data_IF_684195649536
#
_entry.id   IF_684195649536
#
_cell.length_a   1.000
_cell.length_b   1.000
_cell.length_c   1.000
_cell.angle_alpha   90.00
_cell.angle_beta   90.00
_cell.angle_gamma   90.00
#
_symmetry.space_group_name_H-M   'P 1'
#
loop_
_entity.id
_entity.type
_entity.pdbx_description
1 polymer ?
#
# COMPACT_ATOMS: atom_id res chain seq x y z
N UNK A 1 9.77 17.83 14.23
CA UNK A 1 10.11 16.42 14.10
C UNK A 1 9.92 16.25 16.14
N UNK A 2 9.16 15.07 16.47
CA UNK A 2 9.54 15.33 18.09
C UNK A 2 10.41 14.61 18.84
N UNK A 3 11.42 14.42 19.17
CA UNK A 3 12.36 13.82 19.50
C UNK A 3 12.19 13.12 20.44
N UNK A 4 11.15 12.53 20.95
CA UNK A 4 10.55 12.04 21.93
C UNK A 4 10.16 10.68 21.85
N UNK A 5 9.27 10.91 20.29
CA UNK A 5 8.51 10.44 19.74
C UNK A 5 9.97 9.42 18.75
N UNK A 6 10.75 9.87 18.41
CA UNK A 6 11.59 9.49 17.56
C UNK A 6 12.75 8.41 18.58
N UNK A 7 12.53 8.95 19.76
CA UNK A 7 13.08 7.36 20.80
C UNK A 7 12.70 6.72 20.90
N UNK A 8 11.24 6.34 20.75
CA UNK A 8 10.71 5.30 21.03
C UNK A 8 10.59 4.16 19.74
N UNK A 9 10.42 5.20 18.47
CA UNK A 9 10.61 4.53 17.43
C UNK A 9 11.83 3.80 17.02
N UNK A 10 12.99 4.52 17.53
CA UNK A 10 14.54 3.59 17.58
C UNK A 10 14.40 2.37 18.38
N UNK A 11 14.18 2.86 19.75
CA UNK A 11 13.97 1.11 20.64
C UNK A 11 12.84 0.76 19.92
N UNK A 12 11.90 0.78 19.00
CA UNK A 12 10.89 -0.40 18.28
C UNK A 12 11.45 -1.09 16.96
N UNK A 13 12.72 -0.03 16.35
CA UNK A 13 13.42 -1.06 15.21
C UNK A 13 14.31 -1.67 15.64
N UNK A 14 14.55 -1.97 16.79
CA UNK A 14 15.31 -2.94 17.26
C UNK A 14 17.23 -3.26 16.47
N UNK A 15 17.61 -1.63 16.07
CA UNK A 15 18.64 -1.55 14.82
C UNK A 15 19.72 -1.01 15.61
N UNK A 16 21.14 -1.94 15.92
CA UNK A 16 22.14 -1.80 16.07
C UNK A 16 22.79 -0.42 15.61
N UNK A 17 23.39 0.66 16.36
CA UNK A 17 24.24 1.88 16.03
C UNK A 17 23.23 2.50 14.67
N UNK A 18 22.00 2.22 14.47
CA UNK A 18 21.09 3.23 13.95
C UNK A 18 20.54 4.48 14.02
N UNK A 19 21.33 5.52 13.12
CA UNK A 19 20.62 7.15 13.63
C UNK A 19 20.26 7.28 12.68
N UNK A 20 18.61 7.27 12.76
CA UNK A 20 18.22 7.95 11.45
C UNK A 20 17.87 9.76 11.24
N UNK A 21 18.47 10.06 10.01
CA UNK A 21 18.16 11.38 9.81
C UNK A 21 17.18 12.06 10.28
N UNK A 22 15.48 11.27 9.78
CA UNK A 22 14.03 11.39 9.95
C UNK A 22 13.27 10.46 10.21
N UNK A 23 12.15 10.56 10.66
CA UNK A 23 11.04 9.90 11.46
C UNK A 23 10.21 9.24 9.85
N UNK A 24 11.16 8.61 9.56
CA UNK A 24 10.92 7.78 7.99
C UNK A 24 10.60 6.33 8.06
N UNK A 25 9.79 5.98 7.52
CA UNK A 25 9.64 4.38 7.55
C UNK A 25 9.08 4.13 6.59
N UNK A 26 8.29 2.71 5.64
CA UNK A 26 7.37 1.94 5.17
C UNK A 26 6.33 2.01 6.01
N UNK A 27 4.54 2.33 4.95
CA UNK A 27 3.38 1.67 5.76
C UNK A 27 3.75 0.74 6.13
N UNK A 28 4.62 -0.35 5.97
CA UNK A 28 3.88 -1.87 6.36
C UNK A 28 3.88 -1.84 8.11
N UNK A 29 5.25 -0.86 8.61
CA UNK A 29 5.58 -0.72 9.61
C UNK A 29 4.38 -0.47 10.99
N UNK A 30 3.40 0.13 10.37
CA UNK A 30 2.43 0.87 11.06
C UNK A 30 1.03 -0.09 10.75
N UNK A 31 0.32 -0.29 11.53
CA UNK A 31 -0.77 -0.62 11.44
C UNK A 31 -2.07 0.19 11.00
N UNK A 32 -3.09 -0.21 10.35
CA UNK A 32 -3.94 0.39 9.20
C UNK A 32 -4.44 1.66 10.14
N UNK A 33 -5.13 1.39 11.05
CA UNK A 33 -5.37 2.52 12.28
C UNK A 33 -4.77 3.51 12.74
N UNK A 34 -3.45 3.68 12.65
CA UNK A 34 -2.78 4.70 12.55
C UNK A 34 -2.57 5.87 11.56
N UNK A 35 -3.22 5.36 10.84
CA UNK A 35 -3.25 6.12 9.42
C UNK A 35 -4.65 7.30 9.66
N UNK A 36 -4.46 8.39 9.10
CA UNK A 36 -5.61 8.96 8.84
C UNK A 36 -6.12 9.64 7.17
N UNK A 37 -6.96 9.48 6.69
CA UNK A 37 -7.28 10.08 5.71
C UNK A 37 -8.01 11.27 5.10
N UNK A 38 -7.42 11.61 4.44
CA UNK A 38 -7.79 13.35 3.74
C UNK A 38 -8.68 12.85 2.90
N UNK A 39 -10.13 13.05 2.93
CA UNK A 39 -11.18 13.02 1.98
C UNK A 39 -10.99 13.61 0.68
N UNK A 40 -10.41 14.57 0.45
CA UNK A 40 -10.54 15.34 -0.45
C UNK A 40 -9.30 14.97 -1.83
N UNK A 41 -8.28 14.58 -1.06
CA UNK A 41 -7.01 13.38 -1.88
C UNK A 41 -7.12 12.88 -2.04
N UNK A 42 -7.40 11.68 -1.24
CA UNK A 42 -7.19 10.30 -0.95
C UNK A 42 -6.02 9.54 -0.52
N UNK A 43 -5.27 11.18 0.22
CA UNK A 43 -4.04 10.51 0.52
C UNK A 43 -3.97 10.06 2.06
N UNK A 44 -3.25 9.24 2.41
CA UNK A 44 -3.26 9.24 4.11
C UNK A 44 -1.63 9.44 4.91
N UNK A 45 -1.79 10.14 5.86
CA UNK A 45 -0.83 10.13 6.86
C UNK A 45 -0.62 9.79 8.26
N UNK A 46 0.09 9.04 8.44
CA UNK A 46 0.52 9.10 9.73
C UNK A 46 -0.28 9.90 10.96
N UNK A 47 -0.81 9.61 11.71
CA UNK A 47 -1.53 10.02 12.95
C UNK A 47 -0.64 10.91 13.75
N UNK A 48 -0.15 11.62 14.72
CA UNK A 48 0.91 12.31 15.39
C UNK A 48 1.26 11.13 16.51
N UNK A 49 2.21 11.08 16.76
CA UNK A 49 2.26 10.20 17.61
C UNK A 49 1.90 8.76 17.86
N UNK A 50 1.87 8.09 16.48
CA UNK A 50 1.71 6.68 15.80
C UNK A 50 3.20 6.19 16.02
N UNK A 51 3.67 4.72 16.77
CA UNK A 51 4.58 4.16 17.06
C UNK A 51 4.55 2.54 16.06
N UNK A 52 6.07 2.75 15.16
CA UNK A 52 5.53 1.61 14.55
C UNK A 52 5.51 0.22 15.47
N UNK A 53 4.62 -0.49 15.10
CA UNK A 53 4.16 -1.92 16.01
C UNK A 53 4.78 -3.21 14.56
N UNK A 54 4.62 -3.08 13.50
CA UNK A 54 4.63 -4.02 12.78
C UNK A 54 6.69 -4.46 12.50
N UNK A 55 7.19 -4.94 13.53
CA UNK A 55 8.45 -5.39 12.77
C UNK A 55 8.22 -7.04 13.12
N UNK A 56 8.87 -7.40 11.35
CA UNK A 56 8.95 -9.10 11.62
C UNK A 56 10.97 -9.44 12.15
N UNK A 57 10.94 -9.83 13.36
CA UNK A 57 12.10 -10.21 13.74
C UNK A 57 12.83 -11.31 12.96
N UNK A 58 12.94 -11.99 12.28
CA UNK A 58 13.41 -13.62 12.09
C UNK A 58 15.04 -13.98 12.48
N UNK A 59 14.68 -14.81 13.13
CA UNK A 59 15.74 -15.07 13.65
C UNK A 59 16.92 -15.95 12.23
N UNK A 60 16.33 -16.15 11.79
CA UNK A 60 16.89 -16.98 10.51
C UNK A 60 17.41 -16.07 9.08
N UNK A 61 18.83 -16.56 9.03
CA UNK A 61 19.66 -15.93 8.00
C UNK A 61 18.14 -15.98 6.88
N UNK A 62 17.85 -15.10 6.54
CA UNK A 62 16.90 -14.91 5.49
C UNK A 62 16.96 -15.93 3.83
N UNK A 63 15.37 -15.97 4.03
CA UNK A 63 15.12 -16.70 2.57
C UNK A 63 15.17 -16.57 1.67
N UNK A 64 16.59 -15.87 1.02
CA UNK A 64 16.79 -14.90 -0.20
C UNK A 64 17.05 -16.45 -1.33
N UNK A 65 15.77 -17.41 -1.08
CA UNK A 65 15.58 -18.78 -2.23
C UNK A 65 14.33 -18.50 -3.04
N UNK A 66 13.89 -17.63 -2.52
CA UNK A 66 12.34 -17.61 -3.08
C UNK A 66 11.68 -16.51 -4.25
N UNK A 67 12.92 -16.06 -4.97
CA UNK A 67 12.94 -15.29 -6.07
C UNK A 67 13.26 -15.87 -7.32
N UNK A 68 13.97 -17.01 -7.11
CA UNK A 68 14.17 -17.53 -8.45
C UNK A 68 13.65 -18.62 -9.25
N UNK A 69 11.70 -18.25 -9.06
CA UNK A 69 11.31 -19.16 -9.75
C UNK A 69 9.79 -18.15 -10.21
N UNK A 70 9.92 -16.81 -11.12
CA UNK A 70 8.72 -16.80 -11.84
C UNK A 70 9.57 -17.70 -12.92
N UNK A 71 9.09 -18.58 -13.54
CA UNK A 71 9.05 -19.20 -14.56
C UNK A 71 7.79 -18.65 -15.23
N UNK A 72 7.67 -17.66 -16.50
CA UNK A 72 6.08 -17.64 -17.19
C UNK A 72 6.17 -19.27 -17.56
N UNK A 73 4.87 -19.37 -17.35
CA UNK A 73 4.53 -21.06 -17.77
C UNK A 73 2.84 -20.39 -18.25
N UNK A 74 2.54 -20.51 -19.74
CA UNK A 74 1.49 -19.93 -20.45
C UNK A 74 0.65 -21.62 -20.09
N UNK A 75 -0.22 -21.26 -20.13
CA UNK A 75 -1.15 -22.37 -19.89
C UNK A 75 -3.06 -21.98 -20.36
N UNK A 76 -2.75 -21.59 -21.86
CA UNK A 76 -4.48 -21.62 -22.58
C UNK A 76 -5.00 -22.70 -22.26
N UNK A 77 -6.32 -22.06 -21.44
CA UNK A 77 -7.77 -22.98 -21.16
C UNK A 77 -8.93 -22.19 -21.51
N UNK A 78 -9.64 -22.11 -22.88
CA UNK A 78 -10.33 -21.25 -23.36
C UNK A 78 -11.74 -22.17 -22.60
N UNK A 79 -12.82 -21.65 -21.76
CA UNK A 79 -14.59 -22.09 -21.78
C UNK A 79 -14.91 -20.85 -21.89
N UNK A 80 -15.98 -20.43 -23.10
CA UNK A 80 -16.71 -19.64 -23.58
C UNK A 80 -18.17 -20.46 -23.61
N UNK A 81 -19.15 -19.64 -23.87
CA UNK A 81 -19.98 -19.32 -22.32
C UNK A 81 -21.31 -19.65 -22.03
N UNK A 82 -22.30 -19.27 -21.15
CA UNK A 82 -23.50 -18.89 -22.16
C UNK A 82 -24.07 -17.87 -22.04
N UNK A 83 -24.69 -17.07 -22.77
CA UNK A 83 -25.09 -16.45 -22.70
C UNK A 83 -26.59 -15.61 -22.08
N UNK A 84 -26.97 -14.22 -22.00
CA UNK A 84 -27.82 -13.52 -22.05
C UNK A 84 -27.44 -12.43 -20.96
N UNK A 85 -27.00 -11.01 -21.40
CA UNK A 85 -28.47 -9.89 -21.44
C UNK A 85 -28.42 -9.12 -20.83
N UNK A 86 -28.40 -8.30 -20.27
CA UNK A 86 -29.04 -7.06 -21.07
C UNK A 86 -27.97 -5.46 -20.55
N UNK A 87 -28.45 -4.40 -21.39
CA UNK A 87 -27.77 -3.30 -22.24
C UNK A 87 -27.89 -2.15 -20.90
N UNK A 88 -26.68 -1.19 -21.15
CA UNK A 88 -26.99 -0.57 -20.68
C UNK A 88 -26.12 0.82 -21.18
N UNK A 89 -26.85 1.28 -21.89
CA UNK A 89 -26.99 2.09 -23.44
C UNK A 89 -25.61 3.46 -23.45
N UNK A 90 -25.01 3.34 -24.19
CA UNK A 90 -23.69 4.72 -24.95
C UNK A 90 -23.98 5.87 -24.75
N UNK A 91 -25.66 6.46 -23.90
CA UNK A 91 -25.69 7.78 -24.23
C UNK A 91 -25.55 8.44 -22.80
N UNK A 92 -24.81 8.45 -22.04
CA UNK A 92 -24.21 8.66 -20.51
C UNK A 92 -23.15 9.62 -21.05
N UNK A 93 -22.50 8.83 -21.48
CA UNK A 93 -20.79 8.80 -21.80
C UNK A 93 -21.00 10.84 -23.02
N UNK A 94 -22.14 10.56 -23.93
CA UNK A 94 -22.31 11.67 -24.97
C UNK A 94 -22.58 12.87 -24.57
N UNK A 95 -22.86 13.03 -22.93
CA UNK A 95 -23.77 14.21 -22.65
C UNK A 95 -22.28 14.65 -21.56
N UNK A 96 -20.95 13.70 -20.88
CA UNK A 96 -20.22 14.26 -20.37
C UNK A 96 -19.43 15.11 -20.90
N UNK A 97 -19.37 14.74 -21.84
CA UNK A 97 -17.97 15.53 -23.37
C UNK A 97 -18.46 17.10 -23.49
N UNK A 98 -19.49 17.00 -23.36
CA UNK A 98 -20.34 18.73 -23.59
C UNK A 98 -20.49 19.47 -22.63
N UNK A 99 -20.10 19.12 -21.21
CA UNK A 99 -19.85 20.02 -20.19
C UNK A 99 -18.67 20.53 -20.10
N UNK A 100 -17.42 20.29 -20.35
CA UNK A 100 -16.47 20.61 -20.50
C UNK A 100 -15.63 21.60 -21.74
N UNK A 101 -16.74 22.15 -22.35
CA UNK A 101 -16.10 22.61 -23.72
C UNK A 101 -17.20 23.66 -24.11
N UNK A 102 -16.98 24.73 -23.23
CA UNK A 102 -17.51 26.40 -22.87
C UNK A 102 -17.11 26.71 -22.31
#
# INVERSE_FOLDING_TARGET
>A
MNPNLLKIWIAKIRREKFVPYASVLCSDHFEKECFEYQNFTNRRHLKPGSVPTNFVFTKSPSFRKILERCKPSTSTEICEPPVSNEEMGTEEIQSFIQFFAT
#
